data_IF_087883712448
#
_entry.id   IF_087883712448
#
_cell.length_a   1.000
_cell.length_b   1.000
_cell.length_c   1.000
_cell.angle_alpha   90.00
_cell.angle_beta   90.00
_cell.angle_gamma   90.00
#
_symmetry.space_group_name_H-M   'P 1'
#
loop_
_entity.id
_entity.type
_entity.pdbx_description
1 polymer ?
#
# COMPACT_ATOMS: atom_id res chain seq x y z
N UNK A 1 -3.51 5.16 -7.52
CA UNK A 1 -3.93 5.89 -6.23
C UNK A 1 -3.56 7.07 -6.53
N UNK A 2 -4.55 8.56 -5.82
CA UNK A 2 -3.67 9.52 -5.69
C UNK A 2 -1.68 9.45 -4.92
N UNK A 3 -0.77 10.05 -5.91
CA UNK A 3 0.70 10.05 -5.21
C UNK A 3 0.77 11.34 -4.46
N UNK A 4 1.42 11.93 -3.78
CA UNK A 4 1.77 13.39 -3.57
C UNK A 4 3.01 14.27 -4.61
N UNK A 5 2.88 15.34 -4.85
CA UNK A 5 3.89 16.13 -5.28
C UNK A 5 5.26 15.66 -5.09
N UNK A 6 5.62 15.66 -3.62
CA UNK A 6 6.80 15.81 -3.69
C UNK A 6 7.85 14.41 -3.47
N UNK A 7 6.91 13.25 -3.32
CA UNK A 7 7.18 12.16 -3.35
C UNK A 7 7.37 11.50 -4.95
N UNK A 8 6.06 12.28 -5.59
CA UNK A 8 5.94 11.59 -7.39
C UNK A 8 7.75 12.69 -7.99
N UNK A 9 8.32 13.78 -7.57
CA UNK A 9 9.43 14.23 -7.76
C UNK A 9 10.57 13.21 -7.33
N UNK A 10 10.59 12.72 -5.86
CA UNK A 10 11.33 11.94 -5.16
C UNK A 10 12.05 10.75 -5.64
N UNK A 11 10.65 10.44 -6.74
CA UNK A 11 10.80 9.01 -6.71
C UNK A 11 10.30 8.62 -8.25
N UNK A 12 10.17 9.24 -9.25
CA UNK A 12 9.43 9.08 -10.45
C UNK A 12 9.68 7.67 -11.15
N UNK A 13 10.88 6.97 -10.63
CA UNK A 13 10.19 5.37 -11.35
C UNK A 13 9.39 5.01 -10.60
N UNK A 14 9.26 4.96 -9.32
CA UNK A 14 8.38 4.07 -8.18
C UNK A 14 7.28 4.85 -8.23
N UNK A 15 7.03 5.97 -8.29
CA UNK A 15 5.60 6.37 -8.64
C UNK A 15 4.89 6.25 -9.86
N UNK A 16 5.79 6.04 -11.13
CA UNK A 16 5.28 5.21 -12.75
C UNK A 16 4.75 3.90 -12.03
N UNK A 17 5.97 3.08 -11.23
CA UNK A 17 5.72 1.67 -11.71
C UNK A 17 4.00 1.48 -10.42
N UNK A 18 3.60 2.21 -9.84
CA UNK A 18 2.63 2.37 -8.55
C UNK A 18 1.35 2.73 -9.16
N UNK A 19 1.33 3.67 -10.48
CA UNK A 19 0.36 3.88 -11.04
C UNK A 19 0.07 2.43 -12.29
N UNK A 20 1.57 2.09 -12.61
CA UNK A 20 0.77 1.00 -14.11
C UNK A 20 0.89 -0.31 -13.47
N UNK A 21 1.16 -0.61 -11.93
CA UNK A 21 1.00 -2.06 -11.53
C UNK A 21 0.18 -2.28 -10.68
N UNK A 22 0.00 -1.17 -9.59
CA UNK A 22 -0.71 -1.26 -8.62
C UNK A 22 -2.48 -1.88 -8.48
N UNK A 23 -3.05 -0.72 -9.79
CA UNK A 23 -4.43 -1.08 -10.36
C UNK A 23 -4.23 -2.26 -10.93
N UNK A 24 -3.20 -3.16 -11.18
CA UNK A 24 -3.43 -4.42 -11.72
C UNK A 24 -3.73 -5.75 -10.83
N UNK A 25 -3.67 -5.47 -9.58
CA UNK A 25 -4.19 -5.87 -8.16
C UNK A 25 -5.40 -6.75 -8.12
N UNK A 26 -6.48 -6.12 -9.12
CA UNK A 26 -7.29 -6.49 -9.26
C UNK A 26 -8.05 -7.88 -9.72
N UNK A 27 -7.23 -7.89 -10.60
CA UNK A 27 -6.49 -9.40 -11.54
C UNK A 27 -6.17 -10.08 -10.75
N UNK A 28 -5.51 -9.80 -9.91
CA UNK A 28 -4.91 -11.12 -8.97
C UNK A 28 -6.11 -11.49 -7.80
N UNK A 29 -7.28 -12.31 -8.17
CA UNK A 29 -8.25 -12.97 -7.61
C UNK A 29 -7.95 -13.10 -5.92
N UNK A 30 -6.90 -13.65 -5.97
CA UNK A 30 -6.41 -14.22 -4.32
C UNK A 30 -6.20 -12.59 -3.32
N UNK A 31 -5.30 -11.66 -3.75
CA UNK A 31 -5.31 -10.61 -3.59
C UNK A 31 -6.11 -9.67 -3.38
N UNK A 32 -7.34 -9.71 -4.14
CA UNK A 32 -8.05 -8.59 -4.37
C UNK A 32 -9.45 -9.08 -3.43
N UNK A 33 -9.81 -10.87 -3.37
CA UNK A 33 -10.54 -11.12 -2.13
C UNK A 33 -9.87 -10.44 -0.92
N UNK A 34 -9.10 -10.94 -0.78
CA UNK A 34 -8.67 -10.36 0.67
C UNK A 34 -8.31 -9.27 1.04
N UNK A 35 -8.34 -8.18 -0.03
CA UNK A 35 -7.68 -6.52 -0.06
C UNK A 35 -9.53 -6.18 0.41
N UNK A 36 -10.70 -6.89 -0.33
CA UNK A 36 -11.66 -6.21 -0.09
C UNK A 36 -12.42 -6.60 1.05
N UNK A 37 -12.28 -7.90 1.67
CA UNK A 37 -12.52 -8.52 3.22
C UNK A 37 -12.03 -7.40 3.98
N UNK A 38 -10.54 -6.87 3.92
CA UNK A 38 -9.75 -6.52 5.04
C UNK A 38 -9.93 -5.36 5.41
N UNK A 39 -10.05 -4.82 4.14
CA UNK A 39 -10.31 -3.27 4.10
C UNK A 39 -11.49 -2.55 4.22
N UNK A 40 -12.36 -3.91 4.08
CA UNK A 40 -14.38 -3.72 4.03
C UNK A 40 -14.98 -2.05 3.01
N UNK A 41 -13.68 -1.78 2.23
CA UNK A 41 -14.26 -1.09 1.37
C UNK A 41 -15.37 -1.55 0.37
N UNK A 42 -15.38 -1.07 -0.17
CA UNK A 42 -17.14 -1.31 -1.55
C UNK A 42 -16.20 -1.71 -2.52
N UNK A 43 -16.37 -2.54 -3.78
CA UNK A 43 -15.67 -2.79 -4.69
C UNK A 43 -15.43 -1.54 -5.26
N UNK A 44 -16.23 -0.57 -5.85
CA UNK A 44 -15.64 0.62 -6.25
C UNK A 44 -14.76 1.54 -5.75
N UNK A 45 -15.09 1.48 -3.88
CA UNK A 45 -14.29 2.34 -3.46
C UNK A 45 -12.79 2.10 -3.23
N UNK A 46 -12.65 0.44 -3.23
CA UNK A 46 -11.38 -0.18 -3.44
C UNK A 46 -10.81 -0.01 -4.36
N UNK A 47 -11.71 -0.35 -5.88
CA UNK A 47 -10.65 0.04 -7.24
C UNK A 47 -10.39 1.75 -7.31
N UNK A 48 -11.01 2.75 -6.90
CA UNK A 48 -10.74 3.98 -7.13
C UNK A 48 -9.20 4.15 -5.85
N UNK A 49 -9.02 3.46 -5.06
CA UNK A 49 -8.46 3.31 -3.65
C UNK A 49 -7.10 2.94 -4.41
N UNK A 50 -7.02 1.48 -4.75
CA UNK A 50 -5.42 1.30 -5.82
C UNK A 50 -5.37 2.09 -7.08
N UNK A 51 -6.86 2.16 -7.73
CA UNK A 51 -6.62 2.65 -9.06
C UNK A 51 -6.54 4.02 -9.02
N UNK A 52 -7.57 5.39 -10.37
CA UNK A 52 -7.25 6.44 -9.94
C UNK A 52 -8.30 7.23 -9.65
N UNK A 53 -8.05 7.19 -8.47
CA UNK A 53 -8.84 7.63 -7.20
C UNK A 53 -7.92 8.45 -6.44
N UNK A 54 -9.24 9.67 -5.72
CA UNK A 54 -7.99 10.70 -5.23
C UNK A 54 -7.66 10.65 -3.90
N UNK A 55 -8.22 8.98 -2.87
CA UNK A 55 -8.23 8.99 -1.74
C UNK A 55 -7.28 6.89 -1.59
N UNK A 56 -6.38 6.63 -0.88
CA UNK A 56 -5.89 7.74 -0.07
C UNK A 56 -4.49 8.17 -0.40
N UNK A 57 -3.92 9.04 -0.44
CA UNK A 57 -2.33 9.71 -0.53
C UNK A 57 -1.08 9.25 -0.38
N UNK A 58 -0.74 8.40 -1.36
CA UNK A 58 0.74 8.21 -0.95
C UNK A 58 1.91 9.05 -0.87
N UNK A 59 2.18 9.07 0.20
CA UNK A 59 3.43 9.48 0.46
C UNK A 59 4.98 8.63 1.29
N UNK A 60 5.74 9.20 1.79
CA UNK A 60 7.27 8.66 2.00
C UNK A 60 7.56 9.19 3.37
N UNK A 61 7.77 8.73 4.13
CA UNK A 61 8.36 8.95 5.22
C UNK A 61 9.47 7.95 6.25
N UNK A 62 10.41 8.68 6.80
CA UNK A 62 11.75 7.69 7.56
C UNK A 62 11.34 6.70 8.45
N UNK A 63 11.61 6.05 7.97
CA UNK A 63 10.93 4.47 9.24
C UNK A 63 11.84 3.71 9.55
N UNK A 64 12.55 3.19 10.82
CA UNK A 64 13.57 2.62 11.12
C UNK A 64 13.28 1.29 11.24
N UNK A 65 11.91 1.17 11.42
CA UNK A 65 11.23 -0.54 11.85
C UNK A 65 9.87 -0.90 11.07
N UNK A 66 9.20 0.07 10.25
CA UNK A 66 8.16 -0.41 9.66
C UNK A 66 8.22 -0.51 7.71
N UNK A 67 7.63 -0.90 7.04
CA UNK A 67 7.69 -0.65 5.77
C UNK A 67 6.70 0.60 5.61
N UNK A 68 5.40 0.14 5.99
CA UNK A 68 4.67 1.51 5.76
C UNK A 68 3.82 1.83 7.26
N UNK A 69 2.80 2.97 6.90
CA UNK A 69 2.03 3.54 8.06
C UNK A 69 1.19 4.21 7.60
N UNK A 70 0.12 4.11 8.17
CA UNK A 70 -1.37 4.75 8.41
C UNK A 70 -1.82 5.62 9.89
N UNK A 71 -1.87 6.60 9.12
CA UNK A 71 -2.44 7.79 10.43
C UNK A 71 -3.76 8.33 10.64
N UNK A 72 -4.93 7.41 10.78
CA UNK A 72 -6.13 7.69 11.27
C UNK A 72 -6.30 9.08 11.57
N UNK A 73 -5.92 9.05 12.51
CA UNK A 73 -6.15 10.15 13.43
C UNK A 73 -5.97 11.19 13.49
N UNK A 74 -4.48 11.62 12.65
CA UNK A 74 -3.73 13.01 12.47
C UNK A 74 -4.27 13.36 11.28
N UNK A 75 -4.05 11.83 10.18
CA UNK A 75 -3.74 12.45 8.67
C UNK A 75 -4.49 11.68 8.09
N UNK A 76 -5.88 11.15 8.43
CA UNK A 76 -6.75 10.36 7.85
C UNK A 76 -6.80 9.75 6.64
N UNK A 77 -5.96 10.93 5.36
CA UNK A 77 -5.60 10.87 4.16
C UNK A 77 -4.54 10.00 3.42
N UNK A 78 -3.55 10.00 4.38
CA UNK A 78 -2.52 9.97 4.00
C UNK A 78 -1.98 8.32 4.57
N UNK A 79 -1.14 7.56 3.25
CA UNK A 79 -0.48 6.47 3.82
C UNK A 79 0.85 6.76 3.20
N UNK A 80 2.05 6.08 4.15
CA UNK A 80 2.95 5.98 3.97
C UNK A 80 3.98 4.66 3.31
N UNK A 81 5.01 5.15 2.51
CA UNK A 81 6.58 3.97 2.64
C UNK A 81 7.46 4.12 3.16
N UNK A 82 7.91 3.82 3.45
CA UNK A 82 9.75 3.83 4.50
C UNK A 82 10.16 4.20 2.90
N UNK A 83 11.31 5.74 3.23
CA UNK A 83 11.77 6.21 2.51
C UNK A 83 12.82 5.38 1.90
N UNK A 84 13.49 4.46 3.13
CA UNK A 84 14.29 2.98 2.24
C UNK A 84 14.03 2.28 1.69
N UNK A 85 12.95 2.27 1.54
CA UNK A 85 12.23 1.33 0.28
C UNK A 85 12.08 2.26 -0.79
N UNK A 86 11.71 3.24 -0.89
CA UNK A 86 11.53 4.05 -2.03
C UNK A 86 12.85 4.31 -2.84
N UNK A 87 13.99 4.75 -1.78
CA UNK A 87 14.73 4.97 -2.40
C UNK A 87 15.38 3.79 -3.27
N UNK A 88 15.33 2.29 -2.31
CA UNK A 88 15.98 1.68 -3.05
C UNK A 88 15.67 0.81 -4.47
N UNK A 89 14.51 1.19 -4.19
CA UNK A 89 13.12 1.05 -5.79
C UNK A 89 14.21 2.04 -6.78
N UNK A 90 13.94 3.17 -6.49
CA UNK A 90 14.50 4.15 -7.28
C UNK A 90 16.07 4.09 -7.25
N UNK A 91 16.86 3.37 -6.75
CA UNK A 91 18.02 3.33 -7.45
C UNK A 91 18.86 2.13 -7.89
N UNK A 92 18.47 1.25 -6.94
CA UNK A 92 18.90 -0.17 -7.71
C UNK A 92 17.38 -1.34 -8.13
N UNK A 93 16.55 -1.57 -7.28
CA UNK A 93 15.82 -2.67 -6.76
C UNK A 93 14.27 -2.86 -8.26
N UNK A 94 14.42 -1.73 -8.94
CA UNK A 94 13.49 -1.57 -9.90
C UNK A 94 12.59 -2.48 -10.46
N UNK A 95 13.81 -3.79 -10.56
CA UNK A 95 13.27 -4.66 -11.68
C UNK A 95 13.73 -6.02 -10.83
N UNK A 96 12.79 -5.90 -9.68
CA UNK A 96 13.40 -7.17 -9.01
C UNK A 96 11.63 -7.41 -8.63
N UNK A 97 11.43 -8.89 -8.79
CA UNK A 97 9.90 -9.00 -8.17
C UNK A 97 9.88 -8.92 -6.51
N UNK A 98 10.80 -9.21 -5.89
CA UNK A 98 10.98 -9.35 -4.52
C UNK A 98 10.51 -7.28 -3.84
N UNK A 99 10.88 -6.64 -4.51
CA UNK A 99 10.87 -5.57 -4.59
C UNK A 99 9.62 -4.94 -4.99
N UNK A 100 9.13 -5.76 -5.92
CA UNK A 100 7.75 -5.70 -6.28
C UNK A 100 6.68 -5.81 -5.81
N UNK A 101 6.99 -7.04 -5.55
CA UNK A 101 5.82 -7.66 -3.72
C UNK A 101 5.90 -6.88 -2.53
N UNK A 102 7.26 -6.14 -2.07
CA UNK A 102 6.92 -5.61 -0.81
C UNK A 102 6.11 -3.96 -1.42
N UNK A 103 6.90 -3.70 -2.82
CA UNK A 103 5.89 -2.58 -2.52
C UNK A 103 4.80 -2.50 -2.51
N UNK A 104 4.20 -3.41 -3.63
CA UNK A 104 2.66 -4.25 -3.39
C UNK A 104 2.04 -4.21 -2.54
N UNK A 105 2.23 -5.40 -1.35
CA UNK A 105 2.04 -5.32 0.13
C UNK A 105 2.01 -4.38 0.96
N UNK A 106 3.06 -3.54 1.09
CA UNK A 106 2.93 -2.63 1.67
C UNK A 106 1.80 -1.37 1.54
N UNK A 107 1.90 -0.92 0.04
CA UNK A 107 0.78 -0.16 -0.04
C UNK A 107 -1.21 -0.64 0.03
N UNK A 108 -1.44 -1.64 0.09
CA UNK A 108 -1.89 -2.56 0.33
C UNK A 108 -2.37 -2.44 1.83
N UNK A 109 -1.31 -2.78 2.37
CA UNK A 109 -1.44 -3.15 3.84
C UNK A 109 -2.08 -1.51 4.69
N UNK A 110 -1.38 -0.50 4.14
CA UNK A 110 -1.73 0.50 4.82
C UNK A 110 -2.88 0.78 3.85
N UNK A 111 -3.33 0.84 2.41
CA UNK A 111 -4.63 1.17 2.91
C UNK A 111 -5.72 -0.05 3.14
N UNK A 112 -5.35 -0.96 3.55
CA UNK A 112 -6.39 -1.73 4.14
C UNK A 112 -6.82 -1.06 5.67
N UNK A 113 -5.52 -0.67 6.52
CA UNK A 113 -5.52 0.33 7.80
C UNK A 113 -6.80 1.26 7.26
N UNK A 114 -6.73 2.13 6.08
CA UNK A 114 -7.17 3.44 6.12
C UNK A 114 -8.50 2.91 5.29
N UNK A 115 -8.81 1.65 4.78
CA UNK A 115 -10.54 1.87 4.27
C UNK A 115 -11.25 1.18 5.58
N UNK A 116 -10.70 0.01 6.78
CA UNK A 116 -11.18 0.05 7.80
C UNK A 116 -11.53 1.08 8.94
N UNK A 117 -10.73 1.84 8.91
CA UNK A 117 -10.93 3.03 9.78
C UNK A 117 -12.13 3.70 9.33
N UNK A 118 -12.34 3.99 8.55
CA UNK A 118 -13.87 4.74 8.02
C UNK A 118 -14.57 4.43 8.31
N UNK A 119 -15.19 3.29 8.83
CA UNK A 119 -16.94 3.04 9.28
C UNK A 119 -16.47 2.88 10.88
N UNK A 120 -15.64 3.24 11.49
CA UNK A 120 -14.91 3.61 12.55
C UNK A 120 -15.27 1.92 13.41
N UNK A 121 -15.21 0.92 13.16
CA UNK A 121 -15.09 -0.36 13.57
C UNK A 121 -14.03 -1.60 13.56
N UNK A 122 -12.67 -1.21 14.36
CA UNK A 122 -11.50 -1.80 13.82
C UNK A 122 -11.92 -3.36 14.27
N UNK A 123 -11.46 -3.89 12.81
CA UNK A 123 -11.47 -5.30 13.19
C UNK A 123 -10.36 -6.04 14.49
N UNK A 124 -10.50 -7.41 14.74
CA UNK A 124 -9.48 -8.09 15.33
C UNK A 124 -7.97 -8.11 14.43
N UNK A 125 -7.15 -7.30 15.64
CA UNK A 125 -5.94 -7.64 15.18
C UNK A 125 -4.96 -5.90 14.68
N UNK A 126 -4.54 -6.99 13.78
CA UNK A 126 -3.70 -6.07 12.78
C UNK A 126 -4.03 -6.42 11.28
N UNK A 127 -4.51 -5.51 10.76
CA UNK A 127 -5.62 -6.19 9.50
C UNK A 127 -4.44 -6.14 8.34
N UNK A 128 -3.69 -5.63 8.20
CA UNK A 128 -2.76 -5.14 7.22
C UNK A 128 -1.95 -6.88 7.39
N UNK A 129 -1.66 -7.04 8.29
CA UNK A 129 -0.58 -8.78 8.39
C UNK A 129 -1.66 -9.77 8.36
N UNK A 130 -2.94 -9.61 8.71
CA UNK A 130 -4.10 -10.71 8.41
C UNK A 130 -4.71 -10.32 6.75
N UNK A 131 -4.63 -9.56 5.88
CA UNK A 131 -4.40 -9.31 4.58
C UNK A 131 -3.25 -10.20 3.96
N UNK A 132 -1.78 -9.73 4.26
CA UNK A 132 -0.92 -10.15 3.87
C UNK A 132 -0.73 -11.60 4.16
N UNK A 133 -1.23 -12.21 5.07
CA UNK A 133 -1.24 -13.93 5.54
C UNK A 133 -2.20 -14.42 4.31
N UNK A 134 -3.33 -13.79 4.01
CA UNK A 134 -4.46 -14.57 3.12
C UNK A 134 -3.76 -13.92 2.14
N UNK A 135 -3.50 -13.21 1.47
CA UNK A 135 -3.18 -12.51 -0.08
C UNK A 135 -1.98 -13.26 -0.36
N UNK A 136 -0.75 -13.52 0.52
CA UNK A 136 0.66 -13.73 0.27
C UNK A 136 1.24 -15.25 1.22
N UNK A 137 0.29 -15.40 2.20
CA UNK A 137 0.88 -16.59 2.50
C UNK A 137 1.85 -16.15 3.71
N UNK A 138 2.10 -15.62 4.13
CA UNK A 138 3.08 -14.68 4.68
C UNK A 138 2.94 -13.24 5.21
N UNK A 139 3.69 -12.37 6.11
CA UNK A 139 4.22 -11.20 6.32
C UNK A 139 5.22 -10.90 5.56
N UNK A 140 5.06 -9.73 4.65
CA UNK A 140 5.91 -9.62 3.86
C UNK A 140 6.42 -8.16 4.63
N UNK A 141 8.68 -8.78 4.67
CA UNK A 141 9.24 -8.08 5.20
C UNK A 141 10.45 -7.42 4.13
N UNK A 142 11.06 -6.85 4.72
CA UNK A 142 12.78 -6.39 3.59
C UNK A 142 13.26 -7.39 3.53
N UNK A 143 13.97 -7.75 2.37
CA UNK A 143 14.82 -9.31 1.92
C UNK A 143 15.66 -8.30 2.45
N UNK A 144 16.42 -7.39 2.79
CA UNK A 144 18.22 -6.90 3.15
C UNK A 144 18.58 -6.58 4.66
#
# INVERSE_FOLDING_TARGET
MKIANSFRKKYPKLSKWVEDNLPKVKKKKKVWDAFLKYSELSEGDASCAVGSGPLPILHSEVMSNANGKFRGSTEPNHIYLAEEICERFEKKDSGKPEMHLLVESTILHETVHWGDWKDGVDQAGEEGKNFEKEAYGKDINRYW
#
